data_IF_271932582056
#
_entry.id   IF_271932582056
#
_cell.length_a   1.000
_cell.length_b   1.000
_cell.length_c   1.000
_cell.angle_alpha   90.00
_cell.angle_beta   90.00
_cell.angle_gamma   90.00
#
_symmetry.space_group_name_H-M   'P 1'
#
loop_
_entity.id
_entity.type
_entity.pdbx_description
1 polymer ?
#
# COMPACT_ATOMS: atom_id res chain seq x y z
N UNK A 1 -14.46 10.84 -10.45
CA UNK A 1 -14.49 9.58 -11.10
C UNK A 1 -13.45 9.65 -12.40
N UNK A 2 -12.49 8.99 -12.23
CA UNK A 2 -11.11 9.12 -13.52
C UNK A 2 -11.87 8.42 -14.77
N UNK A 3 -11.46 9.74 -15.72
CA UNK A 3 -12.00 9.03 -17.40
C UNK A 3 -11.02 8.30 -17.86
N UNK A 4 -11.33 7.35 -18.71
CA UNK A 4 -10.46 6.91 -19.87
C UNK A 4 -9.19 7.81 -19.71
N UNK A 5 -9.35 8.99 -20.34
CA UNK A 5 -8.66 9.87 -20.66
C UNK A 5 -7.20 9.75 -19.19
N UNK A 6 -7.64 10.09 -18.25
CA UNK A 6 -6.92 9.69 -16.97
C UNK A 6 -5.85 8.48 -17.43
N UNK A 7 -6.21 7.17 -17.36
CA UNK A 7 -5.64 6.23 -17.40
C UNK A 7 -4.84 6.07 -18.70
N UNK A 8 -5.33 6.71 -19.65
CA UNK A 8 -4.04 7.21 -20.73
C UNK A 8 -2.55 7.92 -20.53
N UNK A 9 -3.20 9.01 -20.26
CA UNK A 9 -2.23 10.20 -19.78
C UNK A 9 -0.98 9.67 -18.71
N UNK A 10 -1.77 8.66 -17.49
CA UNK A 10 -0.78 7.58 -16.81
C UNK A 10 -0.24 6.84 -17.35
N UNK A 11 -0.58 6.02 -18.17
CA UNK A 11 0.33 5.23 -19.28
C UNK A 11 1.00 5.65 -20.02
N UNK A 12 0.76 7.34 -20.40
CA UNK A 12 2.09 8.17 -20.67
C UNK A 12 3.38 8.46 -19.85
N UNK A 13 2.87 8.73 -18.75
CA UNK A 13 3.61 9.44 -17.79
C UNK A 13 4.81 8.72 -17.04
N UNK A 14 5.18 6.91 -17.71
CA UNK A 14 5.62 6.01 -17.14
C UNK A 14 7.17 6.28 -16.95
N UNK A 15 7.66 7.54 -18.01
CA UNK A 15 8.70 7.94 -17.92
C UNK A 15 9.15 8.93 -17.00
N UNK A 16 10.23 9.11 -16.60
CA UNK A 16 11.10 9.58 -15.45
C UNK A 16 10.77 11.09 -15.43
N UNK A 17 10.14 11.35 -16.21
CA UNK A 17 9.58 12.84 -16.75
C UNK A 17 8.20 13.39 -16.64
N UNK A 18 7.42 13.98 -16.53
CA UNK A 18 6.21 13.84 -16.95
C UNK A 18 5.96 15.56 -17.23
N UNK A 19 6.06 15.49 -18.25
CA UNK A 19 5.34 17.10 -19.33
C UNK A 19 4.70 18.40 -18.14
N UNK A 20 5.70 18.86 -18.12
CA UNK A 20 5.15 20.39 -17.20
C UNK A 20 3.51 20.65 -17.14
N UNK A 21 3.27 20.73 -18.24
CA UNK A 21 1.47 21.11 -18.79
C UNK A 21 0.85 19.99 -18.02
N UNK A 22 0.98 18.62 -18.01
CA UNK A 22 0.40 17.82 -17.47
C UNK A 22 0.59 17.53 -15.75
N UNK A 23 1.83 18.28 -15.20
CA UNK A 23 2.26 17.85 -14.01
C UNK A 23 1.65 19.00 -13.21
N UNK A 24 1.00 20.42 -14.49
CA UNK A 24 0.65 21.41 -13.37
C UNK A 24 -1.05 20.87 -13.44
N UNK A 25 -1.64 20.02 -14.23
CA UNK A 25 -3.40 19.96 -14.21
C UNK A 25 -3.35 19.13 -13.20
N UNK A 26 -2.25 18.09 -12.27
CA UNK A 26 -2.56 16.88 -11.31
C UNK A 26 -2.36 17.66 -10.15
N UNK A 27 -1.28 18.58 -9.86
CA UNK A 27 -1.62 19.19 -8.73
C UNK A 27 -2.67 20.37 -8.16
N UNK A 28 -3.57 20.28 -9.03
CA UNK A 28 -4.98 21.21 -9.10
C UNK A 28 -5.87 20.18 -9.47
N UNK A 29 -6.38 18.98 -9.05
CA UNK A 29 -7.33 17.73 -9.40
C UNK A 29 -8.50 18.36 -8.07
N UNK A 30 -9.06 18.36 -8.39
CA UNK A 30 -10.66 18.13 -7.85
C UNK A 30 -11.07 18.46 -6.55
N UNK A 31 -11.67 18.36 -5.71
CA UNK A 31 -12.32 18.23 -4.55
C UNK A 31 -10.86 17.26 -3.34
N UNK A 32 -10.79 17.93 -2.27
CA UNK A 32 -10.19 16.94 -1.69
C UNK A 32 -10.67 15.18 -1.33
N UNK A 33 -11.61 15.48 -1.11
CA UNK A 33 -12.07 13.86 -1.88
C UNK A 33 -11.86 13.03 -2.71
N UNK A 34 -11.39 13.72 -3.95
CA UNK A 34 -11.19 12.83 -5.21
C UNK A 34 -9.70 12.89 -5.18
N UNK A 35 -8.76 13.78 -5.09
CA UNK A 35 -7.89 13.38 -4.59
C UNK A 35 -7.72 11.91 -3.73
N UNK A 36 -8.61 12.18 -2.39
CA UNK A 36 -8.07 10.81 -2.02
C UNK A 36 -8.44 9.70 -2.19
N UNK A 37 -9.72 9.61 -3.52
CA UNK A 37 -9.95 8.45 -3.87
C UNK A 37 -9.11 8.10 -5.15
N UNK A 38 -8.60 9.27 -5.98
CA UNK A 38 -7.51 8.83 -6.73
C UNK A 38 -6.29 7.98 -5.91
N UNK A 39 -5.67 8.86 -4.93
CA UNK A 39 -4.62 8.01 -4.50
C UNK A 39 -4.87 6.87 -3.61
N UNK A 40 -6.10 5.90 -3.45
CA UNK A 40 -6.83 4.68 -3.06
C UNK A 40 -6.83 3.80 -4.32
N UNK A 41 -7.22 4.52 -4.96
CA UNK A 41 -7.30 3.85 -6.72
C UNK A 41 -5.69 3.21 -6.92
N UNK A 42 -5.12 4.16 -6.94
CA UNK A 42 -3.16 3.80 -7.17
C UNK A 42 -2.72 3.30 -6.20
N UNK A 43 -2.90 3.24 -4.92
CA UNK A 43 -2.58 2.28 -4.00
C UNK A 43 -2.80 0.68 -4.83
N UNK A 44 -4.38 0.73 -4.96
CA UNK A 44 -4.66 -0.85 -5.07
C UNK A 44 -4.42 -0.79 -6.68
N UNK A 45 -3.58 0.16 -7.54
CA UNK A 45 -3.16 -0.35 -9.06
C UNK A 45 -1.67 -0.79 -8.90
N UNK A 46 -1.10 -0.14 -7.70
CA UNK A 46 0.45 -0.71 -6.97
C UNK A 46 0.02 -2.28 -6.70
N UNK A 47 -0.40 -2.23 -5.39
CA UNK A 47 -0.43 -3.33 -5.03
C UNK A 47 -1.05 -4.64 -6.07
N UNK A 48 -1.98 -4.21 -7.26
CA UNK A 48 -1.93 -5.38 -8.15
C UNK A 48 -0.86 -6.32 -8.88
N UNK A 49 -1.34 -7.43 -9.03
CA UNK A 49 -0.73 -8.42 -10.00
C UNK A 49 -1.80 -9.59 -10.40
N UNK A 50 -1.48 -9.52 -11.37
CA UNK A 50 -2.22 -10.88 -12.24
C UNK A 50 -2.09 -12.49 -11.40
N UNK A 51 -3.23 -12.28 -10.56
CA UNK A 51 -2.90 -13.68 -9.86
C UNK A 51 -2.63 -14.99 -10.23
N UNK A 52 -2.03 -15.95 -9.39
CA UNK A 52 -1.52 -17.54 -10.25
C UNK A 52 -2.77 -18.03 -10.20
N UNK A 53 -2.93 -18.92 -11.11
CA UNK A 53 -4.29 -19.77 -11.77
C UNK A 53 -5.22 -20.44 -10.28
N UNK A 54 -4.40 -20.64 -8.97
CA UNK A 54 -4.26 -21.44 -7.49
C UNK A 54 -4.84 -20.35 -6.87
N UNK A 55 -5.49 -19.23 -7.35
CA UNK A 55 -5.02 -17.52 -6.00
C UNK A 55 -6.54 -16.97 -6.51
N UNK A 56 -7.15 -16.65 -5.99
CA UNK A 56 -8.37 -16.22 -6.12
C UNK A 56 -8.18 -14.50 -6.13
N UNK A 57 -7.35 -14.23 -5.25
CA UNK A 57 -7.25 -12.50 -4.86
C UNK A 57 -5.64 -12.12 -4.50
N UNK A 58 -4.99 -11.62 -5.35
CA UNK A 58 -3.75 -10.96 -4.97
C UNK A 58 -4.05 -9.95 -3.75
N UNK A 59 -2.53 -11.01 -2.89
CA UNK A 59 -2.51 -9.83 -1.54
C UNK A 59 -2.09 -8.30 -1.75
N UNK A 60 -3.28 -8.25 -0.24
CA UNK A 60 -2.96 -6.65 -0.09
C UNK A 60 -4.46 -6.17 -0.95
N UNK A 61 -4.90 -7.15 -1.47
CA UNK A 61 -6.66 -6.35 -2.30
C UNK A 61 -7.61 -7.41 -1.97
N UNK A 62 -8.62 -6.86 -1.81
CA UNK A 62 -10.01 -7.37 -1.94
C UNK A 62 -10.14 -8.03 -3.38
N UNK A 63 -11.63 -8.35 -3.50
CA UNK A 63 -12.18 -9.23 -5.09
C UNK A 63 -12.27 -7.87 -5.94
N UNK A 64 -13.31 -7.14 -5.15
CA UNK A 64 -13.72 -5.88 -5.36
C UNK A 64 -12.50 -4.69 -6.21
N UNK A 65 -11.83 -4.94 -5.26
CA UNK A 65 -10.85 -3.86 -5.30
C UNK A 65 -9.83 -4.16 -6.54
N UNK A 66 -9.24 -5.28 -6.63
CA UNK A 66 -9.19 -6.10 -8.18
C UNK A 66 -9.36 -5.84 -9.04
N UNK A 67 -10.80 -6.14 -9.35
CA UNK A 67 -11.84 -5.74 -10.04
C UNK A 67 -11.99 -4.21 -10.59
N UNK A 68 -11.86 -3.81 -9.63
CA UNK A 68 -11.69 -2.43 -9.72
C UNK A 68 -10.44 -1.28 -10.90
N UNK A 69 -8.95 -2.42 -10.51
CA UNK A 69 -7.85 -2.31 -11.22
C UNK A 69 -8.09 -2.56 -12.24
N UNK A 70 -8.77 -3.75 -13.08
CA UNK A 70 -8.41 -4.60 -13.92
C UNK A 70 -9.55 -4.16 -15.25
N UNK A 71 -11.07 -3.78 -14.47
CA UNK A 71 -11.99 -3.52 -15.27
C UNK A 71 -12.47 -4.55 -15.85
N UNK A 72 -12.82 -5.05 -17.28
CA UNK A 72 -13.22 -5.66 -18.07
C UNK A 72 -12.37 -6.96 -18.72
N UNK A 73 -11.01 -5.86 -18.94
CA UNK A 73 -9.56 -6.68 -19.40
C UNK A 73 -8.76 -6.92 -18.47
N UNK A 74 -7.90 -8.12 -18.96
CA UNK A 74 -6.94 -8.59 -17.53
C UNK A 74 -5.99 -7.96 -18.55
N UNK A 75 -4.98 -7.05 -17.89
CA UNK A 75 -3.53 -5.89 -17.56
C UNK A 75 -2.73 -6.85 -17.72
N UNK A 76 -1.74 -7.22 -19.08
CA UNK A 76 -0.48 -7.46 -19.34
C UNK A 76 0.64 -6.69 -18.40
N UNK A 77 2.17 -7.37 -18.15
CA UNK A 77 2.78 -7.21 -17.34
C UNK A 77 3.23 -5.91 -17.52
N UNK A 78 3.43 -5.54 -18.91
CA UNK A 78 3.81 -3.93 -19.29
C UNK A 78 2.71 -3.15 -19.24
N UNK A 79 1.81 -3.32 -19.08
CA UNK A 79 0.65 -1.73 -19.05
C UNK A 79 0.55 -1.83 -17.68
N UNK A 80 0.93 -3.28 -16.74
CA UNK A 80 1.11 -3.13 -15.97
C UNK A 80 2.36 -2.17 -14.97
N UNK A 81 3.44 -2.26 -15.84
CA UNK A 81 4.68 -1.80 -15.12
C UNK A 81 4.55 -0.04 -15.62
N UNK A 82 3.79 0.21 -17.02
CA UNK A 82 3.90 1.82 -17.16
C UNK A 82 2.64 2.45 -16.67
N UNK A 83 1.68 1.65 -16.20
CA UNK A 83 0.41 2.09 -15.50
C UNK A 83 1.27 2.70 -13.86
N UNK A 84 1.98 1.80 -13.39
CA UNK A 84 2.26 1.86 -11.60
C UNK A 84 3.29 2.83 -11.88
N UNK A 85 4.26 2.63 -12.80
CA UNK A 85 5.49 4.20 -12.90
C UNK A 85 4.85 5.64 -13.29
N UNK A 86 3.96 5.79 -14.50
CA UNK A 86 3.30 6.39 -14.56
C UNK A 86 2.15 7.17 -13.19
N UNK A 87 1.41 6.27 -12.38
CA UNK A 87 0.98 6.55 -10.74
C UNK A 87 2.01 7.38 -10.42
N UNK A 88 2.81 7.15 -9.96
CA UNK A 88 4.13 7.20 -9.24
C UNK A 88 4.63 8.26 -9.55
N UNK A 89 4.79 8.82 -10.54
CA UNK A 89 5.22 10.18 -11.07
C UNK A 89 4.30 11.09 -10.86
N UNK A 90 2.97 10.76 -11.39
CA UNK A 90 2.32 11.93 -11.31
C UNK A 90 1.70 12.32 -9.82
N UNK A 91 1.52 11.26 -8.44
CA UNK A 91 1.20 11.12 -6.98
C UNK A 91 2.49 12.16 -6.07
N UNK A 92 3.68 12.03 -7.13
CA UNK A 92 4.98 12.78 -6.64
C UNK A 92 4.93 14.40 -7.38
N UNK A 93 4.05 14.64 -8.09
CA UNK A 93 3.92 15.74 -8.74
C UNK A 93 2.46 16.55 -7.47
N UNK A 94 1.85 15.77 -7.57
CA UNK A 94 0.50 16.22 -6.04
C UNK A 94 0.85 16.67 -5.01
N UNK A 95 0.22 18.06 -4.30
CA UNK A 95 0.88 18.97 -3.65
C UNK A 95 -0.40 18.48 -2.58
N UNK A 96 -0.20 16.61 -1.73
CA UNK A 96 -0.48 15.67 -1.30
C UNK A 96 0.10 15.54 0.46
N UNK A 97 -0.77 15.64 1.46
CA UNK A 97 0.12 14.87 2.84
C UNK A 97 0.67 13.83 2.54
N UNK A 98 2.12 13.98 3.19
CA UNK A 98 2.82 12.56 2.76
C UNK A 98 1.92 10.91 3.38
N UNK A 99 1.34 11.60 5.02
CA UNK A 99 0.51 10.17 5.27
C UNK A 99 -0.62 9.36 4.63
N UNK A 100 -1.09 10.58 3.05
CA UNK A 100 -2.03 9.89 2.37
C UNK A 100 -0.77 9.01 1.20
N UNK A 101 0.28 9.27 1.14
CA UNK A 101 0.67 8.23 -0.36
C UNK A 101 2.05 7.44 0.28
N UNK A 102 2.32 7.94 1.50
CA UNK A 102 3.20 6.95 2.26
C UNK A 102 3.28 5.65 1.93
N UNK A 103 1.74 4.98 2.39
CA UNK A 103 1.57 3.66 2.02
C UNK A 103 1.59 2.82 0.52
N UNK A 104 1.46 3.81 -0.19
CA UNK A 104 1.57 3.25 -1.87
C UNK A 104 3.28 3.13 -2.23
N UNK A 105 3.89 4.49 -1.80
CA UNK A 105 5.11 4.36 -2.12
C UNK A 105 5.87 3.03 -1.30
N UNK A 106 5.21 2.61 0.06
CA UNK A 106 5.89 1.01 0.38
C UNK A 106 5.49 -0.16 -0.19
N UNK A 107 4.27 0.03 -0.64
CA UNK A 107 3.67 -0.92 -1.81
C UNK A 107 4.41 -0.91 -3.24
N UNK A 108 4.78 0.42 -3.36
CA UNK A 108 5.68 0.04 -4.62
C UNK A 108 7.14 -0.04 -4.50
N UNK A 109 7.41 -0.01 -3.41
CA UNK A 109 8.85 -0.26 -3.24
C UNK A 109 8.92 -2.11 -2.50
N UNK A 110 8.06 -2.69 -2.71
CA UNK A 110 7.54 -4.29 -2.62
C UNK A 110 7.48 -4.72 -4.04
N UNK A 111 6.95 -4.34 -4.95
CA UNK A 111 6.74 -4.37 -5.61
C UNK A 111 7.29 -5.97 -6.65
N UNK A 112 6.91 -6.72 -7.57
CA UNK A 112 7.91 -7.67 -7.98
C UNK A 112 8.65 -6.88 -9.28
N UNK A 113 8.36 -5.98 -9.77
CA UNK A 113 9.37 -5.15 -11.01
C UNK A 113 10.23 -4.05 -10.79
N UNK A 114 11.30 -4.97 -11.02
CA UNK A 114 12.68 -3.71 -10.29
C UNK A 114 12.39 -2.16 -10.65
N UNK A 115 11.72 -1.81 -11.73
CA UNK A 115 11.58 -0.57 -11.99
C UNK A 115 10.90 -0.02 -10.81
N UNK A 116 10.02 -0.25 -10.91
CA UNK A 116 8.55 0.25 -9.46
C UNK A 116 9.27 0.26 -8.35
N UNK A 117 10.07 -1.03 -7.89
CA UNK A 117 11.27 -1.34 -7.15
C UNK A 117 12.37 0.04 -6.45
N UNK A 118 12.70 0.59 -7.41
CA UNK A 118 13.91 1.80 -7.56
C UNK A 118 12.93 3.03 -7.34
N UNK A 119 11.78 2.94 -7.99
CA UNK A 119 10.78 4.13 -8.04
C UNK A 119 10.20 4.45 -6.73
N UNK A 120 9.73 3.99 -6.16
CA UNK A 120 9.15 3.56 -4.88
C UNK A 120 10.17 3.96 -3.79
N UNK A 121 11.59 3.57 -3.81
CA UNK A 121 12.78 3.68 -2.73
C UNK A 121 13.01 4.81 -2.77
N UNK A 122 13.10 5.54 -4.01
CA UNK A 122 13.74 6.88 -4.81
C UNK A 122 12.05 7.82 -3.87
N UNK A 123 11.03 7.64 -3.84
CA UNK A 123 10.14 8.12 -3.57
C UNK A 123 9.94 8.39 -1.79
N UNK A 124 9.81 7.43 -1.09
CA UNK A 124 10.24 6.74 0.20
C UNK A 124 11.13 7.59 0.75
N UNK A 125 12.47 7.79 0.14
CA UNK A 125 13.46 8.85 0.77
C UNK A 125 13.51 9.78 1.13
N UNK A 126 12.53 10.21 0.08
CA UNK A 126 12.25 11.61 0.58
C UNK A 126 11.40 11.83 1.17
N UNK A 127 10.59 11.15 1.62
CA UNK A 127 9.63 11.55 3.25
C UNK A 127 10.01 11.06 3.80
N UNK A 128 10.93 10.21 4.67
CA UNK A 128 11.56 10.03 5.48
C UNK A 128 11.34 11.02 6.84
N UNK A 129 11.54 12.14 6.05
CA UNK A 129 12.02 13.24 7.24
C UNK A 129 10.63 14.07 7.60
N UNK A 130 9.47 14.14 6.69
CA UNK A 130 7.99 14.71 6.65
C UNK A 130 7.17 13.48 7.26
N UNK A 131 7.35 12.89 7.07
CA UNK A 131 6.16 11.49 7.22
C UNK A 131 5.67 10.82 8.80
N UNK A 132 4.75 11.93 9.37
CA UNK A 132 4.64 11.18 11.09
C UNK A 132 3.80 10.04 10.84
N UNK A 133 4.83 8.70 11.66
CA UNK A 133 4.31 8.05 12.01
C UNK A 133 3.73 7.37 12.80
N UNK A 134 3.19 8.85 13.81
CA UNK A 134 2.37 9.05 15.09
C UNK A 134 1.15 8.81 14.52
N UNK A 135 0.99 9.20 13.37
CA UNK A 135 -0.60 9.53 12.52
C UNK A 135 -1.64 8.45 12.56
N UNK A 136 -2.28 8.35 12.99
CA UNK A 136 -3.48 7.15 13.43
C UNK A 136 -4.07 6.41 12.17
N UNK A 137 -4.71 7.46 11.16
CA UNK A 137 -5.10 6.92 10.07
C UNK A 137 -4.05 6.05 9.34
N UNK A 138 -2.62 6.76 8.89
CA UNK A 138 -1.62 6.13 8.37
C UNK A 138 -1.31 4.76 8.81
N UNK A 139 -1.28 4.54 10.54
CA UNK A 139 -1.10 3.28 11.08
C UNK A 139 -1.93 2.39 10.82
N UNK A 140 -3.31 2.91 10.91
CA UNK A 140 -4.46 1.73 10.64
C UNK A 140 -4.47 1.47 8.94
N UNK A 141 -4.54 2.31 8.07
CA UNK A 141 -4.14 1.80 6.40
C UNK A 141 -2.62 0.46 6.30
N UNK A 142 -1.87 1.19 7.80
CA UNK A 142 -0.30 0.46 7.21
C UNK A 142 -0.65 -1.17 7.64
N UNK A 143 -1.57 -1.12 9.01
CA UNK A 143 -2.24 -2.89 9.47
C UNK A 143 -2.95 -3.39 8.88
N UNK A 144 -3.78 -2.48 8.14
CA UNK A 144 -5.00 -3.03 6.85
C UNK A 144 -4.17 -3.68 5.82
N UNK A 145 -3.28 -3.00 5.31
CA UNK A 145 -2.10 -3.46 4.33
C UNK A 145 -1.02 -5.34 4.87
N UNK A 146 -0.90 -4.69 6.06
CA UNK A 146 -0.12 -5.87 6.00
C UNK A 146 -1.34 -7.11 7.09
N UNK A 147 -2.31 -7.46 8.01
CA UNK A 147 -3.05 -8.07 8.21
C UNK A 147 -4.53 -8.82 7.16
N UNK A 148 -4.51 -7.31 6.14
CA UNK A 148 -5.60 -7.71 5.77
C UNK A 148 -6.92 -7.38 6.72
N UNK A 149 -7.89 -7.73 6.07
CA UNK A 149 -9.57 -8.56 6.99
C UNK A 149 -9.05 -9.81 7.69
N UNK A 150 -9.10 -10.02 9.29
CA UNK A 150 -9.02 -10.89 9.64
C UNK A 150 -10.53 -11.72 10.05
N UNK A 151 -10.50 -13.06 9.33
CA UNK A 151 -11.59 -13.83 9.66
C UNK A 151 -11.79 -14.14 11.21
N UNK A 152 -12.63 -13.37 11.73
CA UNK A 152 -12.85 -13.37 13.21
C UNK A 152 -12.75 -12.17 14.24
N UNK A 153 -12.48 -11.00 13.91
CA UNK A 153 -12.78 -10.15 14.51
C UNK A 153 -13.63 -8.93 14.02
N UNK A 154 -14.01 -8.03 14.79
CA UNK A 154 -15.54 -6.69 14.49
C UNK A 154 -15.66 -6.57 13.18
N UNK A 155 -15.06 -7.44 12.04
CA UNK A 155 -15.70 -7.20 10.80
C UNK A 155 -17.02 -8.23 10.30
N UNK A 156 -17.62 -8.18 11.56
CA UNK A 156 -18.92 -9.41 10.76
C UNK A 156 -19.84 -8.38 9.99
N UNK A 157 -19.99 -7.40 9.34
CA UNK A 157 -20.41 -6.43 8.54
C UNK A 157 -19.66 -6.74 7.06
N UNK A 158 -18.62 -6.83 6.81
CA UNK A 158 -17.68 -6.85 6.02
C UNK A 158 -17.95 -7.73 4.55
N UNK A 159 -19.07 -8.06 3.36
CA UNK A 159 -18.95 -8.64 2.42
C UNK A 159 -17.62 -9.52 1.71
N UNK A 160 -17.70 -10.94 1.68
CA UNK A 160 -16.54 -11.28 1.92
C UNK A 160 -15.65 -11.24 0.29
N UNK A 161 -16.18 -10.32 -0.68
CA UNK A 161 -15.64 -10.30 -1.76
C UNK A 161 -15.08 -8.82 -1.44
N UNK A 162 -15.19 -7.83 -0.39
CA UNK A 162 -15.07 -6.67 0.15
C UNK A 162 -13.45 -6.95 1.15
N UNK A 163 -13.36 -8.09 1.50
CA UNK A 163 -12.69 -8.31 2.50
C UNK A 163 -10.70 -8.46 1.94
N UNK A 164 -9.77 -7.36 1.86
CA UNK A 164 -8.70 -7.12 1.77
C UNK A 164 -7.88 -8.82 2.36
N UNK A 165 -7.42 -9.06 1.81
CA UNK A 165 -6.05 -10.09 1.66
C UNK A 165 -4.81 -9.91 2.52
N UNK A 166 -4.16 -10.50 3.26
CA UNK A 166 -2.78 -10.15 4.08
C UNK A 166 -1.94 -9.25 2.65
N UNK A 167 -1.01 -8.71 2.63
CA UNK A 167 0.45 -8.05 2.02
C UNK A 167 0.95 -9.38 1.90
N UNK A 168 1.95 -9.10 0.84
CA UNK A 168 3.13 -9.97 0.25
C UNK A 168 4.02 -9.95 1.25
N UNK A 169 4.98 -10.83 1.33
CA UNK A 169 5.67 -11.66 2.09
C UNK A 169 6.94 -10.03 2.19
N UNK A 170 7.22 -9.66 1.03
CA UNK A 170 7.83 -8.46 0.79
C UNK A 170 7.63 -7.03 1.78
N UNK A 171 5.91 -6.70 1.01
CA UNK A 171 5.41 -6.31 1.72
C UNK A 171 5.67 -5.84 3.33
N UNK A 172 5.37 -7.27 3.87
CA UNK A 172 5.29 -7.28 5.67
C UNK A 172 6.61 -6.87 5.93
N UNK A 173 8.10 -7.33 5.49
CA UNK A 173 8.79 -6.86 5.76
C UNK A 173 9.62 -5.63 5.82
N UNK A 174 9.23 -4.69 4.76
CA UNK A 174 8.94 -3.49 5.13
C UNK A 174 8.47 -2.37 5.87
N UNK A 175 7.06 -3.24 6.01
CA UNK A 175 6.14 -2.50 7.47
C UNK A 175 6.37 -2.80 8.25
N UNK A 176 7.22 -4.08 8.77
CA UNK A 176 7.61 -4.36 10.24
C UNK A 176 8.57 -3.34 10.95
N UNK A 177 9.97 -3.00 9.63
CA UNK A 177 10.11 -1.75 10.12
C UNK A 177 9.97 -0.47 10.29
N UNK A 178 9.33 -0.03 9.45
CA UNK A 178 8.07 1.01 10.31
C UNK A 178 7.72 0.75 11.62
N UNK A 179 6.64 -0.32 12.11
CA UNK A 179 6.09 -0.46 13.26
C UNK A 179 7.03 -0.52 14.31
N UNK A 180 8.21 -1.06 13.92
CA UNK A 180 9.43 -0.92 15.02
C UNK A 180 10.06 0.25 15.48
N UNK A 181 9.15 1.76 14.84
CA UNK A 181 9.79 2.74 14.88
C UNK A 181 8.32 3.72 15.48
N UNK A 182 7.11 2.92 15.45
CA UNK A 182 6.17 3.90 15.91
C UNK A 182 5.53 3.34 17.32
N UNK A 183 5.19 4.78 17.80
CA UNK A 183 4.47 4.07 19.45
C UNK A 183 3.05 3.84 18.67
N UNK A 184 2.70 4.45 18.11
CA UNK A 184 1.10 4.57 18.01
C UNK A 184 0.77 2.92 17.34
N UNK A 185 1.81 2.37 16.56
CA UNK A 185 2.02 1.42 16.15
C UNK A 185 1.63 -0.04 17.33
N UNK A 186 2.39 0.35 18.17
CA UNK A 186 2.76 -0.23 19.50
C UNK A 186 1.57 -0.65 20.46
N UNK A 187 0.53 0.76 19.92
CA UNK A 187 -0.43 1.09 20.97
C UNK A 187 -1.96 0.81 20.32
N UNK A 188 -1.44 0.33 18.98
CA UNK A 188 -2.96 -0.38 17.99
C UNK A 188 -3.68 -1.27 18.39
N UNK A 189 -4.20 -2.03 19.22
CA UNK A 189 -5.05 -3.41 19.66
C UNK A 189 -6.49 -2.98 19.32
N UNK A 190 -6.53 -4.16 18.43
CA UNK A 190 -6.18 -5.80 18.77
C UNK A 190 -5.03 -5.93 17.13
N UNK A 191 -4.77 -5.17 16.06
CA UNK A 191 -4.31 -4.86 15.53
C UNK A 191 -2.30 -5.54 15.43
N UNK A 192 -2.28 -4.67 16.29
CA UNK A 192 -0.45 -5.08 17.15
C UNK A 192 -0.52 -6.18 17.45
N UNK A 193 -1.39 -7.09 18.34
CA UNK A 193 -0.79 -8.60 18.84
C UNK A 193 -1.34 -9.28 17.27
N UNK A 194 -2.09 -8.99 15.64
CA UNK A 194 -2.79 -10.25 15.03
C UNK A 194 -1.40 -9.67 14.68
N UNK A 195 -0.54 -8.55 14.18
CA UNK A 195 0.88 -8.32 13.31
C UNK A 195 1.77 -9.49 14.14
N UNK A 196 2.14 -9.42 15.40
CA UNK A 196 3.23 -10.27 15.66
C UNK A 196 2.45 -11.75 15.73
N UNK A 197 0.95 -12.39 16.02
CA UNK A 197 0.62 -14.01 15.71
C UNK A 197 1.22 -14.32 14.65
N UNK A 198 0.81 -13.07 13.43
CA UNK A 198 0.77 -13.44 12.07
C UNK A 198 2.56 -13.64 11.71
N UNK A 199 3.75 -13.02 12.07
CA UNK A 199 4.47 -12.63 11.82
C UNK A 199 5.39 -14.44 12.40
N UNK A 200 4.85 -15.11 13.81
CA UNK A 200 5.32 -15.74 14.15
C UNK A 200 5.22 -17.69 13.68
N UNK A 201 2.96 -17.19 13.57
CA UNK A 201 2.28 -18.38 13.55
C UNK A 201 1.65 -18.45 11.96
N UNK A 202 1.97 -17.22 11.06
CA UNK A 202 0.94 -17.18 10.10
C UNK A 202 2.22 -18.00 8.71
N UNK A 203 1.10 -18.51 7.98
CA UNK A 203 1.29 -19.30 6.89
C UNK A 203 1.97 -18.47 6.13
N UNK A 204 3.32 -19.76 5.47
CA UNK A 204 4.31 -18.62 4.89
C UNK A 204 5.56 -17.60 5.27
N UNK A 205 5.21 -17.79 7.07
CA UNK A 205 6.34 -16.95 7.71
C UNK A 205 7.68 -17.41 7.27
N UNK A 206 8.59 -16.94 7.82
CA UNK A 206 10.16 -17.16 7.42
C UNK A 206 11.02 -16.45 8.74
N UNK A 207 12.02 -16.96 8.87
CA UNK A 207 13.01 -17.15 10.13
C UNK A 207 13.19 -15.44 10.53
N UNK A 208 13.60 -14.41 9.38
CA UNK A 208 13.46 -13.34 8.98
C UNK A 208 12.17 -12.30 9.28
N UNK A 209 11.06 -13.08 9.69
CA UNK A 209 9.62 -12.42 9.31
C UNK A 209 9.29 -12.86 11.38
N UNK A 210 9.94 -13.77 11.19
CA UNK A 210 9.48 -14.12 13.01
C UNK A 210 10.33 -13.54 13.38
N UNK A 211 11.84 -13.31 13.55
CA UNK A 211 12.78 -11.95 14.20
C UNK A 211 12.15 -11.04 14.33
N UNK A 212 11.80 -10.39 13.49
CA UNK A 212 11.01 -8.80 13.22
C UNK A 212 9.75 -8.90 13.93
N UNK A 213 8.88 -10.09 14.11
CA UNK A 213 7.66 -10.08 14.95
C UNK A 213 8.13 -10.04 16.39
N UNK A 214 9.60 -10.83 16.71
CA UNK A 214 9.66 -10.60 17.62
C UNK A 214 10.11 -9.53 18.27
N UNK A 215 10.96 -8.48 17.61
CA UNK A 215 11.74 -7.86 17.33
C UNK A 215 9.89 -6.30 17.77
N UNK A 216 9.48 -6.28 17.13
CA UNK A 216 8.19 -5.54 17.40
C UNK A 216 7.27 -6.29 18.84
N UNK A 217 7.48 -7.19 19.28
CA UNK A 217 6.97 -7.70 20.63
C UNK A 217 7.83 -7.06 21.61
N UNK A 218 9.14 -6.84 21.44
CA UNK A 218 10.26 -6.26 22.61
C UNK A 218 9.52 -4.91 22.37
N UNK A 219 9.71 -4.14 21.35
CA UNK A 219 9.32 -2.92 20.77
C UNK A 219 7.87 -2.51 21.66
N UNK A 220 6.76 -3.63 21.17
CA UNK A 220 5.52 -3.17 22.15
C UNK A 220 5.29 -2.80 23.92
N UNK A 221 6.20 -4.13 24.26
CA UNK A 221 6.56 -3.95 25.88
C UNK A 221 6.78 -3.16 26.13
N UNK A 222 8.21 -2.19 25.61
CA UNK A 222 8.98 -1.12 25.53
C UNK A 222 7.40 0.54 25.37
N UNK A 223 6.95 0.20 25.34
CA UNK A 223 6.64 1.22 24.58
C UNK A 223 4.30 1.57 24.79
N UNK A 224 4.44 0.59 25.27
CA UNK A 224 2.83 0.30 25.45
C UNK A 224 2.54 1.17 27.05
N UNK A 225 1.19 2.01 26.71
CA UNK A 225 0.57 2.69 27.84
C UNK A 225 -0.13 1.69 28.40
N UNK A 226 0.11 1.63 29.88
CA UNK A 226 -1.02 0.65 30.30
C UNK A 226 -2.03 1.54 30.89
#
# INVERSE_FOLDING_TARGET
>A
MMTIHDYIVIGECHSNKIDESIGQRYKVIGSVKDREAFIEFSLYTVLYHPPPPSTACPSGLSVCQSERVTGKLPLTSEVLLTRKLGILNVINTMDVAPELVYSLYIAASSDSQEAVVKRGEVLLKKMTASVNLEDCDLIKRLFLLFNGHVSGTNDIGIAAESRVTPGSYTLKLRLMSIFCRSIKAANSFPSTLQCIFSCIYGTGTTTRLKQLGMEFAVWVFKHVRI
#
